data_IF_459686865029
#
_entry.id   IF_459686865029
#
_cell.length_a   1.000
_cell.length_b   1.000
_cell.length_c   1.000
_cell.angle_alpha   90.00
_cell.angle_beta   90.00
_cell.angle_gamma   90.00
#
_symmetry.space_group_name_H-M   'P 1'
#
loop_
_entity.id
_entity.type
_entity.pdbx_description
1 polymer ?
#
# COMPACT_ATOMS: atom_id res chain seq x y z
N UNK A 1 -43.21 10.38 -22.97
CA UNK A 1 -42.92 8.99 -22.20
C UNK A 1 -41.26 9.09 -21.96
N UNK A 2 -41.19 8.81 -20.85
CA UNK A 2 -40.34 8.81 -20.10
C UNK A 2 -38.85 7.68 -20.77
N UNK A 3 -37.71 8.34 -21.14
CA UNK A 3 -36.51 7.78 -21.40
C UNK A 3 -36.12 7.11 -20.28
N UNK A 4 -35.81 5.42 -20.05
CA UNK A 4 -35.71 4.81 -18.88
C UNK A 4 -34.31 4.00 -19.71
N UNK A 5 -33.70 4.40 -20.23
CA UNK A 5 -32.54 4.04 -21.07
C UNK A 5 -30.87 4.31 -20.56
N UNK A 6 -30.76 4.79 -19.57
CA UNK A 6 -29.79 5.76 -18.54
C UNK A 6 -28.74 4.98 -17.60
N UNK A 7 -29.56 3.80 -16.92
CA UNK A 7 -28.92 3.70 -16.21
C UNK A 7 -28.82 1.93 -15.99
N UNK A 8 -28.16 1.19 -17.42
CA UNK A 8 -27.22 -0.42 -16.74
C UNK A 8 -25.98 0.13 -15.85
N UNK A 9 -26.35 0.79 -14.74
CA UNK A 9 -24.82 0.53 -13.57
C UNK A 9 -24.64 -0.13 -13.79
N UNK A 10 -22.80 -0.69 -14.37
CA UNK A 10 -22.27 -1.47 -14.75
C UNK A 10 -21.50 -1.58 -12.83
N UNK A 11 -22.20 -1.99 -12.09
CA UNK A 11 -22.23 -2.63 -10.86
C UNK A 11 -20.90 -3.27 -10.57
N UNK A 12 -19.81 -2.70 -10.50
CA UNK A 12 -18.13 -3.62 -10.16
C UNK A 12 -18.47 -3.83 -8.51
N UNK A 13 -17.96 -5.03 -8.42
CA UNK A 13 -18.21 -5.67 -7.05
C UNK A 13 -16.60 -4.93 -6.37
N UNK A 14 -16.52 -4.80 -5.23
CA UNK A 14 -15.13 -4.04 -4.18
C UNK A 14 -14.26 -5.11 -4.02
N UNK A 15 -14.74 -6.36 -4.25
CA UNK A 15 -13.64 -7.32 -4.08
C UNK A 15 -12.96 -7.66 -5.26
N UNK A 16 -13.72 -7.43 -6.93
CA UNK A 16 -13.14 -7.20 -8.47
C UNK A 16 -12.07 -5.64 -8.34
N UNK A 17 -12.70 -4.60 -7.65
CA UNK A 17 -12.47 -2.98 -8.12
C UNK A 17 -11.10 -3.09 -7.29
N UNK A 18 -11.32 -3.73 -6.49
CA UNK A 18 -9.82 -3.44 -5.12
C UNK A 18 -8.37 -4.60 -5.92
N UNK A 19 -8.64 -5.61 -6.70
CA UNK A 19 -7.79 -6.23 -7.13
C UNK A 19 -7.78 -5.33 -8.84
N UNK A 20 -8.64 -4.83 -9.47
CA UNK A 20 -8.19 -4.34 -10.87
C UNK A 20 -7.26 -2.71 -10.44
N UNK A 21 -7.90 -2.17 -9.20
CA UNK A 21 -6.89 -1.16 -8.90
C UNK A 21 -5.70 -1.58 -8.23
N UNK A 22 -5.33 -2.87 -8.30
CA UNK A 22 -4.03 -3.45 -7.42
C UNK A 22 -3.40 -3.46 -6.27
N UNK A 23 -4.43 -3.22 -5.69
CA UNK A 23 -4.39 -3.32 -3.98
C UNK A 23 -4.11 -5.06 -3.66
N UNK A 24 -4.78 -5.28 -4.53
CA UNK A 24 -4.44 -7.19 -3.99
C UNK A 24 -3.99 -7.87 -4.82
N UNK A 25 -3.17 -8.73 -5.15
CA UNK A 25 -1.96 -9.63 -5.98
C UNK A 25 -3.46 -10.55 -6.44
N UNK A 26 -4.33 -10.52 -5.62
CA UNK A 26 -5.15 -11.99 -6.58
C UNK A 26 -7.16 -11.11 -5.93
N UNK A 27 -7.45 -11.91 -6.34
CA UNK A 27 -9.25 -11.52 -6.15
C UNK A 27 -9.79 -11.90 -4.65
N UNK A 28 -9.12 -13.22 -4.61
CA UNK A 28 -9.12 -14.08 -3.38
C UNK A 28 -8.75 -13.24 -2.00
N UNK A 29 -7.53 -12.90 -2.20
CA UNK A 29 -6.75 -11.89 -0.87
C UNK A 29 -7.66 -10.72 -0.49
N UNK A 30 -8.26 -9.61 -1.91
CA UNK A 30 -9.29 -9.10 -1.31
C UNK A 30 -10.54 -9.28 -1.07
N UNK A 31 -11.22 -10.65 -0.97
CA UNK A 31 -12.25 -11.11 -0.30
C UNK A 31 -11.86 -11.04 1.07
N UNK A 32 -10.47 -12.07 1.54
CA UNK A 32 -10.32 -12.14 3.06
C UNK A 32 -9.68 -10.89 3.47
N UNK A 33 -9.50 -9.80 3.22
CA UNK A 33 -9.49 -8.61 3.64
C UNK A 33 -10.59 -7.84 4.01
N UNK A 34 -11.62 -7.77 2.54
CA UNK A 34 -12.68 -7.47 3.33
C UNK A 34 -13.47 -7.95 4.63
N UNK A 35 -13.27 -9.17 4.46
CA UNK A 35 -13.90 -10.09 5.66
C UNK A 35 -13.48 -10.52 6.55
N UNK A 36 -11.99 -9.65 6.89
CA UNK A 36 -11.44 -9.62 8.10
C UNK A 36 -11.52 -8.39 8.10
N UNK A 37 -12.29 -7.33 8.01
CA UNK A 37 -12.13 -6.47 8.37
C UNK A 37 -11.03 -5.06 7.69
N UNK A 38 -10.17 -5.43 6.99
CA UNK A 38 -9.21 -4.69 6.58
C UNK A 38 -9.32 -3.51 5.90
N UNK A 39 -10.50 -3.79 5.18
CA UNK A 39 -11.45 -2.76 4.05
C UNK A 39 -12.36 -2.37 4.82
N UNK A 40 -12.49 -0.62 4.82
CA UNK A 40 -14.25 -0.42 5.34
C UNK A 40 -14.28 0.23 4.02
N UNK A 41 -15.89 0.67 3.47
CA UNK A 41 -16.46 1.70 2.54
C UNK A 41 -17.08 2.50 3.46
N UNK A 42 -16.89 3.53 2.67
CA UNK A 42 -17.75 4.90 3.45
C UNK A 42 -17.42 4.95 5.10
N UNK A 43 -16.19 4.62 5.82
CA UNK A 43 -16.39 4.54 6.94
C UNK A 43 -16.83 3.41 8.02
N UNK A 44 -17.61 2.73 7.08
CA UNK A 44 -18.13 1.03 7.23
C UNK A 44 -17.79 -0.66 7.41
N UNK A 45 -17.60 -1.31 7.93
CA UNK A 45 -17.45 -2.76 7.56
C UNK A 45 -18.60 -2.66 6.58
N UNK A 46 -17.70 -3.52 5.06
CA UNK A 46 -18.44 -3.84 4.06
C UNK A 46 -18.45 -5.79 3.89
N UNK A 47 -19.10 -6.11 3.02
CA UNK A 47 -19.02 -7.43 2.35
C UNK A 47 -18.50 -7.40 0.81
N UNK A 48 -17.31 -8.97 0.38
CA UNK A 48 -17.16 -8.51 -0.85
C UNK A 48 -17.96 -8.18 -2.23
N UNK A 49 -18.82 -8.34 -2.11
CA UNK A 49 -19.85 -8.02 -2.81
C UNK A 49 -20.67 -6.82 -2.73
N UNK A 50 -20.27 -5.99 -2.06
CA UNK A 50 -20.50 -4.39 -2.17
C UNK A 50 -20.37 -4.02 -3.74
N UNK A 51 -21.41 -3.04 -3.99
CA UNK A 51 -21.32 -2.03 -5.59
C UNK A 51 -20.61 -1.09 -5.27
N UNK A 52 -19.17 -0.73 -5.85
CA UNK A 52 -18.52 0.20 -5.75
C UNK A 52 -18.81 1.74 -6.53
N UNK A 53 -19.39 2.73 -5.95
CA UNK A 53 -19.51 3.59 -6.46
C UNK A 53 -18.51 5.13 -6.74
N UNK A 54 -18.47 6.10 -7.62
CA UNK A 54 -17.28 6.61 -7.77
C UNK A 54 -17.51 7.82 -6.65
N UNK A 55 -16.61 8.36 -6.14
CA UNK A 55 -16.51 9.21 -5.18
C UNK A 55 -16.64 8.52 -3.78
N UNK A 56 -17.18 7.25 -3.81
CA UNK A 56 -17.04 6.56 -2.50
C UNK A 56 -15.76 6.97 -1.72
N UNK A 57 -15.55 6.64 -0.56
CA UNK A 57 -14.33 6.76 0.54
C UNK A 57 -14.02 4.41 0.86
N UNK A 58 -12.58 4.59 0.73
CA UNK A 58 -12.41 3.08 1.28
C UNK A 58 -11.02 3.33 1.78
N UNK A 59 -10.90 2.67 2.56
CA UNK A 59 -10.09 2.86 4.11
C UNK A 59 -9.31 1.25 3.80
N UNK A 60 -7.71 1.24 3.51
CA UNK A 60 -7.65 0.14 2.96
C UNK A 60 -6.04 -0.35 4.32
N UNK A 61 -6.29 -1.36 5.03
CA UNK A 61 -5.21 -1.88 5.79
C UNK A 61 -4.54 -2.43 5.00
N UNK A 62 -3.28 -3.07 4.74
CA UNK A 62 -2.39 -3.66 4.28
C UNK A 62 -0.70 -3.53 5.20
N UNK A 63 -0.81 -5.09 5.61
CA UNK A 63 0.47 -4.62 7.01
C UNK A 63 0.51 -3.35 8.03
N UNK A 64 0.97 -2.89 8.04
CA UNK A 64 1.72 -1.77 8.70
C UNK A 64 0.77 -0.48 8.24
N UNK A 65 0.66 -0.26 6.89
CA UNK A 65 0.16 0.59 5.97
C UNK A 65 -1.39 0.82 6.34
N UNK A 66 -1.80 2.03 6.41
CA UNK A 66 -3.25 2.43 5.92
C UNK A 66 -3.19 3.23 5.12
N UNK A 67 -4.29 3.06 3.89
CA UNK A 67 -4.94 4.13 3.29
C UNK A 67 -6.44 4.43 3.45
N UNK A 68 -6.26 5.57 2.54
CA UNK A 68 -7.81 6.24 2.67
C UNK A 68 -7.91 6.67 1.25
N UNK A 69 -8.60 6.38 -0.02
CA UNK A 69 -9.00 6.88 -1.04
C UNK A 69 -10.65 7.01 -1.32
N UNK A 70 -10.12 7.85 -2.33
CA UNK A 70 -11.43 8.34 -3.13
C UNK A 70 -11.55 7.43 -4.23
N UNK A 71 -12.64 6.91 -5.00
CA UNK A 71 -12.55 6.52 -6.20
C UNK A 71 -12.96 7.44 -7.05
N UNK A 72 -12.35 7.53 -8.28
CA UNK A 72 -12.77 8.21 -9.16
C UNK A 72 -13.16 7.67 -10.72
N UNK A 73 -12.57 6.43 -10.51
CA UNK A 73 -13.02 5.31 -11.78
C UNK A 73 -13.65 3.97 -11.77
N UNK A 74 -14.50 3.65 -12.32
CA UNK A 74 -14.58 2.13 -12.47
C UNK A 74 -13.80 1.15 -13.03
N UNK A 75 -13.48 0.25 -13.32
CA UNK A 75 -12.75 -0.86 -14.15
C UNK A 75 -12.93 -2.42 -13.47
N UNK A 76 -12.73 -2.94 -14.40
CA UNK A 76 -13.56 -4.55 -14.09
C UNK A 76 -12.26 -4.98 -14.30
N UNK A 77 -11.21 -4.86 -15.01
CA UNK A 77 -9.74 -4.70 -15.82
C UNK A 77 -8.78 -4.70 -15.08
N UNK A 78 -7.57 -5.42 -14.57
CA UNK A 78 -7.22 -5.25 -14.08
C UNK A 78 -5.94 -4.74 -15.30
N UNK A 79 -5.50 -3.55 -14.93
CA UNK A 79 -4.82 -2.78 -15.88
C UNK A 79 -2.72 -2.98 -15.40
N UNK A 80 -1.92 -2.38 -16.33
CA UNK A 80 -0.81 -1.73 -15.62
C UNK A 80 -0.72 -0.91 -14.63
N UNK A 81 -0.02 -0.66 -13.76
CA UNK A 81 0.36 0.01 -12.72
C UNK A 81 -0.61 1.57 -12.85
N UNK A 82 0.13 2.71 -14.02
CA UNK A 82 -0.16 4.01 -14.24
C UNK A 82 -1.72 4.20 -14.40
N UNK A 83 -2.34 2.92 -15.21
CA UNK A 83 -3.45 2.78 -15.52
C UNK A 83 -4.68 2.62 -14.11
N UNK A 84 -4.19 1.93 -13.14
CA UNK A 84 -5.11 1.32 -12.00
C UNK A 84 -4.96 2.43 -11.16
N UNK A 85 -3.89 3.08 -10.88
CA UNK A 85 -3.81 4.35 -10.26
C UNK A 85 -4.41 5.90 -10.58
N UNK A 86 -5.32 5.79 -11.95
CA UNK A 86 -6.19 6.57 -12.35
C UNK A 86 -7.69 6.06 -11.57
N UNK A 87 -7.86 5.11 -11.39
CA UNK A 87 -8.86 4.62 -10.54
C UNK A 87 -8.99 5.42 -9.04
N UNK A 88 -8.23 5.41 -8.44
CA UNK A 88 -8.30 6.20 -7.45
C UNK A 88 -7.03 7.64 -7.08
N UNK A 89 -7.85 7.98 -6.32
CA UNK A 89 -7.05 9.37 -5.08
C UNK A 89 -7.03 8.74 -3.33
N UNK A 90 -5.25 9.05 -3.15
CA UNK A 90 -5.15 8.99 -1.83
C UNK A 90 -5.21 10.40 -1.34
N UNK A 91 -5.70 10.31 -0.21
CA UNK A 91 -6.36 11.86 0.49
C UNK A 91 -5.36 12.14 1.51
N UNK A 92 -4.83 13.59 1.38
CA UNK A 92 -3.81 14.14 1.98
C UNK A 92 -3.89 13.41 3.22
N UNK A 93 -4.64 13.81 4.28
CA UNK A 93 -4.52 13.25 5.37
C UNK A 93 -4.03 11.80 5.70
N UNK A 94 -4.29 10.68 4.65
CA UNK A 94 -3.94 9.33 4.22
C UNK A 94 -2.62 9.42 4.07
N UNK A 95 -1.87 10.12 2.95
CA UNK A 95 -0.37 10.51 3.21
C UNK A 95 0.08 10.79 4.15
N UNK A 96 -0.10 12.05 4.77
CA UNK A 96 0.93 12.41 5.79
C UNK A 96 0.64 11.34 7.14
N UNK A 97 -0.62 10.64 7.46
CA UNK A 97 -0.71 9.62 8.14
C UNK A 97 0.67 8.23 8.24
N UNK A 98 0.37 8.16 6.55
CA UNK A 98 1.40 6.84 6.51
C UNK A 98 2.58 7.24 6.55
N UNK A 99 3.12 8.60 6.16
CA UNK A 99 4.77 8.84 6.04
C UNK A 99 5.16 9.24 7.96
N UNK A 100 3.48 10.03 8.33
CA UNK A 100 4.74 9.91 9.82
C UNK A 100 4.83 9.11 10.36
N UNK A 101 3.82 7.70 10.67
CA UNK A 101 3.99 6.11 11.17
C UNK A 101 5.28 5.62 10.21
N UNK A 102 5.19 5.94 9.17
CA UNK A 102 6.57 5.20 8.71
C UNK A 102 8.36 6.01 9.33
N UNK A 103 8.27 6.82 9.86
CA UNK A 103 9.03 8.34 10.17
C UNK A 103 9.64 7.58 11.50
N UNK A 104 8.25 7.35 11.90
CA UNK A 104 8.08 6.76 13.61
C UNK A 104 8.80 5.36 13.91
N UNK A 105 8.12 4.20 12.92
CA UNK A 105 9.14 3.00 12.60
C UNK A 105 10.69 3.12 12.42
N UNK A 106 10.89 3.94 11.57
CA UNK A 106 12.49 4.10 11.56
C UNK A 106 13.13 4.80 12.63
N UNK A 107 12.53 5.21 13.16
CA UNK A 107 13.24 5.94 14.43
C UNK A 107 13.17 5.23 15.40
N UNK A 108 12.31 4.34 16.11
CA UNK A 108 12.54 2.97 16.52
C UNK A 108 13.53 2.09 15.93
N UNK A 109 13.13 1.88 14.71
CA UNK A 109 14.20 0.67 14.53
C UNK A 109 15.81 1.12 14.46
N UNK A 110 16.12 2.62 14.65
CA UNK A 110 17.18 2.95 14.65
C UNK A 110 17.58 3.28 16.15
N UNK A 111 16.78 3.97 16.66
CA UNK A 111 17.08 3.64 18.53
C UNK A 111 17.35 2.08 19.05
N UNK A 112 16.63 1.25 18.45
CA UNK A 112 17.41 0.21 18.77
C UNK A 112 18.27 -0.91 18.28
N UNK A 113 19.23 0.01 17.28
CA UNK A 113 20.49 -0.49 16.79
C UNK A 113 21.22 -0.27 17.61
N UNK A 114 21.84 -1.24 18.25
CA UNK A 114 23.38 -1.01 19.51
C UNK A 114 24.19 -0.06 18.79
N UNK A 115 24.71 1.08 19.33
CA UNK A 115 25.79 2.51 18.93
C UNK A 115 26.60 1.45 18.28
N UNK A 116 27.28 2.46 17.57
CA UNK A 116 28.51 1.95 16.51
C UNK A 116 29.67 1.89 17.71
N UNK A 117 29.99 0.22 17.55
CA UNK A 117 30.74 0.07 18.53
C UNK A 117 32.61 0.36 18.16
N UNK A 118 32.83 1.22 18.94
CA UNK A 118 34.80 1.12 18.54
C UNK A 118 35.68 -0.40 17.47
N UNK A 119 35.51 -0.15 16.38
CA UNK A 119 36.24 -1.65 15.80
C UNK A 119 37.35 -2.44 17.09
N UNK A 120 36.71 -3.83 17.23
CA UNK A 120 37.55 -4.78 18.35
C UNK A 120 39.06 -4.43 17.86
N UNK A 121 40.16 -4.78 18.10
CA UNK A 121 41.76 -5.39 17.50
C UNK A 121 41.70 -5.61 16.82
N UNK A 122 40.31 -6.83 16.74
CA UNK A 122 40.64 -7.84 15.44
C UNK A 122 40.34 -7.39 14.08
N UNK A 123 39.22 -6.52 13.94
CA UNK A 123 38.63 -5.60 13.30
C UNK A 123 39.16 -4.64 12.86
N UNK A 124 40.08 -3.92 13.54
CA UNK A 124 41.09 -2.84 13.41
C UNK A 124 41.92 -3.62 12.32
N UNK A 125 42.57 -4.83 12.71
CA UNK A 125 43.38 -5.34 12.30
C UNK A 125 43.29 -5.85 10.80
N UNK A 126 42.04 -6.49 10.95
CA UNK A 126 41.59 -7.10 9.32
C UNK A 126 41.33 -5.79 8.30
N UNK A 127 40.99 -4.56 8.78
CA UNK A 127 40.63 -3.17 8.34
C UNK A 127 42.05 -2.72 7.55
N UNK A 128 42.95 -2.62 9.18
CA UNK A 128 44.05 -2.80 8.23
C UNK A 128 45.21 -3.56 6.79
N UNK A 129 45.01 -4.58 7.29
CA UNK A 129 45.26 -5.89 6.02
C UNK A 129 44.35 -5.67 4.64
N UNK A 130 43.39 -5.23 4.95
CA UNK A 130 42.40 -4.74 3.68
C UNK A 130 43.00 -3.84 3.02
N UNK A 131 43.35 -2.61 3.60
CA UNK A 131 43.84 -1.66 2.84
C UNK A 131 45.66 -1.93 2.71
N UNK A 132 46.08 -2.68 3.61
CA UNK A 132 47.44 -2.88 2.70
C UNK A 132 47.75 -3.73 1.79
N UNK A 133 46.68 -4.97 1.64
CA UNK A 133 46.48 -5.71 -0.15
C UNK A 133 45.79 -5.24 -1.19
N UNK A 134 45.23 -4.25 -0.71
CA UNK A 134 44.15 -3.19 -1.78
C UNK A 134 45.23 -2.25 -2.56
N UNK A 135 46.75 -1.56 -2.02
CA UNK A 135 47.40 -0.67 -2.64
C UNK A 135 48.51 -1.79 -3.08
N UNK A 136 48.76 -2.78 -2.91
CA UNK A 136 49.69 -4.00 -3.74
C UNK A 136 49.35 -4.48 -5.14
N UNK A 137 48.29 -4.10 -5.76
CA UNK A 137 47.60 -5.07 -6.87
C UNK A 137 47.16 -3.42 -7.89
N UNK A 138 47.80 -2.43 -7.48
CA UNK A 138 47.91 -1.00 -8.90
C UNK A 138 49.02 -0.68 -9.20
#
# INVERSE_FOLDING_TARGET
>A
MTDNSAKEEHKIRLDKWLWAARFFKTRSLAKDAIDGGKVHYNGSRTKPGRAVDVGAEIKIRQGWSEKVIKVLGLSERRGPAPEAQRLYEETQESIEHREEMAWQRKQLQTAQMPPPRRPTKKQRRQIHRFRESTDQSG
#
